data_IF_412847717417
#
_entry.id   IF_412847717417
#
_cell.length_a   1.000
_cell.length_b   1.000
_cell.length_c   1.000
_cell.angle_alpha   90.00
_cell.angle_beta   90.00
_cell.angle_gamma   90.00
#
_symmetry.space_group_name_H-M   'P 1'
#
loop_
_entity.id
_entity.type
_entity.pdbx_description
1 polymer ?
#
# COMPACT_ATOMS: atom_id res chain seq x y z
N UNK A 1 10.36 14.64 -6.45
CA UNK A 1 9.39 13.48 -5.90
C UNK A 1 8.22 14.04 -4.77
N UNK A 2 7.08 14.13 -5.49
CA UNK A 2 6.18 14.76 -4.29
C UNK A 2 5.33 13.69 -3.23
N UNK A 3 4.77 14.34 -2.41
CA UNK A 3 4.17 12.96 -1.02
C UNK A 3 2.49 13.53 -2.00
N UNK A 4 1.68 12.31 -1.71
CA UNK A 4 -0.01 11.81 -2.15
C UNK A 4 -0.20 13.37 -1.25
N UNK A 5 -1.62 13.71 -1.50
CA UNK A 5 -2.26 14.75 -0.83
C UNK A 5 -2.72 13.92 0.22
N UNK A 6 -3.39 14.35 1.39
CA UNK A 6 -4.00 13.71 2.69
C UNK A 6 -5.27 12.76 2.38
N UNK A 7 -5.77 11.90 2.65
CA UNK A 7 -7.17 11.57 1.88
C UNK A 7 -7.25 9.92 2.14
N UNK A 8 -8.21 9.52 2.25
CA UNK A 8 -9.16 7.92 1.85
C UNK A 8 -8.39 7.60 0.88
N UNK A 9 -7.59 6.63 0.64
CA UNK A 9 -7.21 5.99 -0.59
C UNK A 9 -7.23 4.30 -0.40
N UNK A 10 -7.35 3.78 -1.75
CA UNK A 10 -7.18 2.03 -1.77
C UNK A 10 -5.80 2.22 -2.79
N UNK A 11 -4.92 0.96 -2.15
CA UNK A 11 -3.70 1.08 -2.05
C UNK A 11 -3.56 -0.08 -3.21
N UNK A 12 -3.22 -0.10 -4.64
CA UNK A 12 -3.69 -1.21 -5.38
C UNK A 12 -1.62 -1.73 -5.72
N UNK A 13 -1.75 -3.06 -6.13
CA UNK A 13 -0.13 -3.48 -6.49
C UNK A 13 -0.33 -2.80 -8.03
N UNK A 14 0.71 -3.11 -8.39
CA UNK A 14 1.10 -2.64 -9.55
C UNK A 14 0.72 -3.80 -11.30
N UNK A 15 0.66 -4.82 -10.30
CA UNK A 15 1.16 -6.28 -10.79
C UNK A 15 -0.48 -6.61 -10.77
N UNK A 16 -0.84 -7.00 -11.83
CA UNK A 16 -2.17 -7.95 -11.98
C UNK A 16 -1.91 -9.29 -11.09
N UNK A 17 -3.32 -9.86 -11.09
CA UNK A 17 -2.99 -11.22 -10.88
C UNK A 17 -3.02 -11.74 -12.04
N UNK A 18 -3.02 -13.24 -11.99
CA UNK A 18 -2.57 -14.19 -12.67
C UNK A 18 -3.97 -14.26 -13.93
N UNK A 19 -5.16 -13.99 -13.29
CA UNK A 19 -6.49 -13.31 -13.82
C UNK A 19 -6.90 -12.52 -14.49
N UNK A 20 -6.30 -11.95 -14.16
CA UNK A 20 -6.04 -10.02 -14.34
C UNK A 20 -6.77 -9.28 -13.42
N UNK A 21 -6.90 -9.42 -11.85
CA UNK A 21 -7.57 -8.53 -11.37
C UNK A 21 -6.68 -7.80 -10.89
N UNK A 22 -6.81 -6.29 -10.26
CA UNK A 22 -6.57 -5.61 -9.92
C UNK A 22 -6.90 -5.81 -7.80
N UNK A 23 -5.31 -6.12 -7.59
CA UNK A 23 -5.35 -6.40 -6.27
C UNK A 23 -4.81 -5.31 -5.19
N UNK A 24 -5.77 -5.28 -4.52
CA UNK A 24 -5.68 -4.17 -3.59
C UNK A 24 -5.13 -4.56 -1.78
N UNK A 25 -4.14 -3.72 -0.97
CA UNK A 25 -3.95 -3.67 0.69
C UNK A 25 -5.27 -4.17 1.08
N UNK A 26 -5.49 -5.26 2.05
CA UNK A 26 -6.70 -5.75 2.66
C UNK A 26 -6.05 -5.80 4.31
N UNK A 27 -7.02 -4.68 5.03
CA UNK A 27 -6.70 -4.80 6.33
C UNK A 27 -6.99 -5.79 6.77
N UNK A 28 -6.24 -7.27 7.82
CA UNK A 28 -6.70 -7.92 8.76
C UNK A 28 -7.07 -7.35 9.89
N UNK A 29 -7.65 -8.36 10.91
CA UNK A 29 -7.51 -8.42 12.28
C UNK A 29 -6.81 -7.95 13.04
N UNK A 30 -6.25 -6.89 14.12
CA UNK A 30 -5.74 -6.13 14.75
C UNK A 30 -4.39 -7.05 15.13
N UNK A 31 -3.10 -6.78 14.68
CA UNK A 31 -1.95 -8.14 14.93
C UNK A 31 -1.85 -8.83 13.79
N UNK A 32 -2.50 -8.88 13.15
CA UNK A 32 -2.71 -9.92 11.78
C UNK A 32 -1.55 -8.71 10.38
N UNK A 33 -1.42 -9.59 9.57
CA UNK A 33 -0.75 -8.80 8.49
C UNK A 33 -1.21 -9.03 7.31
N UNK A 34 -1.59 -7.26 6.46
CA UNK A 34 -2.42 -7.26 5.77
C UNK A 34 -1.72 -8.15 4.61
N UNK A 35 -2.89 -8.69 3.71
CA UNK A 35 -2.62 -9.83 2.41
C UNK A 35 -3.08 -8.00 1.45
N UNK A 36 -3.33 -9.10 -0.36
CA UNK A 36 -3.65 -8.18 -1.25
C UNK A 36 -5.14 -9.28 -1.43
N UNK A 37 -6.36 -8.66 -1.91
CA UNK A 37 -7.83 -9.13 -2.17
C UNK A 37 -8.09 -8.56 -3.64
N UNK A 38 -8.99 -8.86 -4.23
CA UNK A 38 -9.67 -8.21 -5.46
C UNK A 38 -10.32 -6.97 -4.61
N UNK A 39 -9.75 -5.78 -5.93
CA UNK A 39 -9.85 -4.47 -5.61
C UNK A 39 -11.85 -4.18 -5.25
N UNK A 40 -12.25 -4.39 -4.61
CA UNK A 40 -13.46 -3.92 -4.39
C UNK A 40 -14.20 -2.57 -3.69
N UNK A 41 -15.21 -1.82 -4.56
CA UNK A 41 -15.34 -0.28 -4.28
C UNK A 41 -16.25 -0.52 -2.56
N UNK A 42 -16.90 -1.71 -2.38
CA UNK A 42 -17.45 -1.67 -1.13
C UNK A 42 -17.19 -2.41 -0.12
N UNK A 43 -15.59 -2.90 -0.24
CA UNK A 43 -14.31 -3.51 0.93
C UNK A 43 -14.17 -1.86 1.63
N UNK A 44 -14.31 -1.99 3.28
CA UNK A 44 -14.07 -0.64 3.82
C UNK A 44 -12.63 -1.20 4.30
N UNK A 45 -12.46 -2.62 4.44
CA UNK A 45 -11.02 -2.95 5.10
C UNK A 45 -9.32 -2.15 3.69
N UNK A 46 -10.10 -2.37 2.50
CA UNK A 46 -9.10 -1.65 1.04
C UNK A 46 -9.14 -0.52 1.72
N UNK A 47 -9.76 0.41 2.54
CA UNK A 47 -9.28 1.85 2.69
C UNK A 47 -9.03 2.30 3.77
N UNK A 48 -7.44 3.18 3.47
CA UNK A 48 -6.26 3.49 3.87
C UNK A 48 -6.26 4.91 4.05
N UNK A 49 -6.32 5.32 5.30
CA UNK A 49 -5.86 7.35 5.69
C UNK A 49 -4.40 6.98 5.78
N UNK A 50 -4.45 8.29 4.53
CA UNK A 50 -2.89 9.04 4.13
C UNK A 50 -3.03 10.37 4.78
N UNK A 51 -2.31 10.84 5.87
CA UNK A 51 -2.01 11.65 6.51
C UNK A 51 -0.55 12.38 6.60
N UNK A 52 -0.63 13.60 6.20
CA UNK A 52 1.07 14.00 6.46
C UNK A 52 1.17 13.90 8.03
N UNK A 53 2.63 13.39 8.24
CA UNK A 53 3.15 13.13 9.99
C UNK A 53 4.14 13.94 10.29
N UNK A 54 4.93 14.63 8.98
CA UNK A 54 5.65 15.61 8.81
C UNK A 54 6.12 16.05 7.52
N UNK A 55 7.43 17.04 7.44
CA UNK A 55 7.55 17.17 5.93
C UNK A 55 7.85 15.93 5.12
N UNK A 56 8.89 15.06 5.46
CA UNK A 56 9.29 13.61 4.44
C UNK A 56 8.30 12.59 4.91
N UNK A 57 7.31 12.82 5.63
CA UNK A 57 6.91 11.24 5.69
C UNK A 57 5.64 11.64 6.06
N UNK A 58 4.11 10.32 5.57
CA UNK A 58 3.33 10.43 6.04
C UNK A 58 3.07 8.99 7.11
N UNK A 59 1.36 9.44 7.67
CA UNK A 59 1.16 8.07 8.25
C UNK A 59 0.17 7.44 7.30
N UNK A 60 -0.26 6.50 7.53
CA UNK A 60 -0.59 5.34 7.01
C UNK A 60 -1.38 4.25 7.83
N UNK A 61 -2.69 3.97 8.06
CA UNK A 61 -3.32 3.11 8.83
C UNK A 61 -4.73 2.96 7.77
N UNK A 62 -4.82 1.43 8.02
CA UNK A 62 -6.02 1.19 7.75
C UNK A 62 -7.25 2.01 8.91
N UNK A 63 -8.54 2.93 8.78
CA UNK A 63 -8.60 3.21 9.52
C UNK A 63 -8.97 2.79 11.44
N UNK A 64 -7.87 3.70 11.90
CA UNK A 64 -6.73 2.99 13.23
C UNK A 64 -5.72 3.14 13.61
N UNK A 65 -4.59 3.91 12.61
CA UNK A 65 -3.42 4.35 13.06
C UNK A 65 -2.40 3.69 13.29
N UNK A 66 -1.32 3.15 11.88
CA UNK A 66 -0.08 3.38 12.13
C UNK A 66 0.61 4.06 10.95
N UNK A 67 1.54 4.32 11.17
CA UNK A 67 2.89 5.00 10.58
C UNK A 67 3.78 4.69 9.79
N UNK A 68 4.08 5.72 8.39
CA UNK A 68 4.94 4.66 6.95
C UNK A 68 4.71 5.67 6.29
N UNK A 69 6.48 5.48 5.77
CA UNK A 69 6.72 6.51 4.57
C UNK A 69 6.62 6.51 3.35
N UNK A 70 5.35 7.35 2.85
CA UNK A 70 4.62 7.22 1.40
C UNK A 70 5.40 8.01 0.38
N UNK A 71 6.09 7.47 -1.31
CA UNK A 71 6.79 8.32 -1.65
C UNK A 71 6.18 7.94 -3.21
N UNK A 72 5.71 8.87 -4.03
CA UNK A 72 5.55 8.73 -5.57
C UNK A 72 6.92 8.74 -5.99
N UNK A 73 6.94 7.92 -7.53
CA UNK A 73 7.87 7.95 -8.09
C UNK A 73 7.22 8.18 -9.71
N UNK A 74 7.94 8.06 -10.48
CA UNK A 74 7.71 7.69 -11.96
C UNK A 74 6.95 7.03 -12.28
N UNK A 75 7.56 5.63 -11.46
CA UNK A 75 6.75 4.24 -11.64
C UNK A 75 5.58 3.80 -10.19
N UNK A 76 4.86 4.68 -9.96
CA UNK A 76 4.12 4.48 -9.16
C UNK A 76 4.30 5.34 -7.79
N UNK A 77 3.84 4.13 -6.45
CA UNK A 77 4.23 4.67 -4.87
C UNK A 77 5.37 3.09 -4.17
N UNK A 78 5.97 3.92 -3.63
CA UNK A 78 6.45 2.83 -2.69
C UNK A 78 6.10 3.20 -1.20
N UNK A 79 6.07 2.32 -0.43
CA UNK A 79 6.05 2.34 1.04
C UNK A 79 6.96 1.85 1.68
N UNK A 80 7.96 2.60 2.82
CA UNK A 80 8.84 2.21 3.50
C UNK A 80 8.55 2.59 4.81
N UNK A 81 9.61 1.98 5.69
CA UNK A 81 10.17 2.52 6.83
C UNK A 81 10.58 4.34 6.97
N UNK A 82 10.56 4.59 8.10
CA UNK A 82 11.48 6.15 8.70
C UNK A 82 12.23 6.29 7.77
N UNK A 83 14.02 5.10 7.97
CA UNK A 83 15.03 4.81 7.41
C UNK A 83 15.21 4.55 6.09
N UNK A 84 13.84 4.17 5.26
CA UNK A 84 14.20 3.70 4.15
C UNK A 84 14.95 3.01 3.54
N UNK A 85 14.61 1.80 4.39
CA UNK A 85 15.30 0.69 4.51
C UNK A 85 14.74 -0.66 3.91
N UNK A 86 13.14 -0.63 4.54
CA UNK A 86 12.80 -1.80 3.88
C UNK A 86 11.31 -1.09 3.02
N UNK A 87 10.76 -1.82 2.47
CA UNK A 87 9.64 -1.53 1.66
C UNK A 87 8.75 -2.80 1.56
N UNK A 88 7.55 -2.26 1.15
CA UNK A 88 6.17 -3.47 1.10
C UNK A 88 6.14 -3.61 -0.29
N UNK A 89 5.59 -5.35 -0.12
CA UNK A 89 5.88 -5.59 -1.80
C UNK A 89 4.70 -7.11 -1.48
N UNK A 90 4.96 -7.69 -2.27
CA UNK A 90 4.06 -9.04 -2.35
C UNK A 90 5.16 -10.07 -2.87
N UNK A 91 4.77 -11.30 -2.30
CA UNK A 91 6.24 -12.51 -3.16
C UNK A 91 5.84 -12.60 -4.80
N UNK A 92 4.20 -12.63 -4.40
CA UNK A 92 3.68 -12.60 -5.66
C UNK A 92 2.49 -12.06 -5.74
N UNK A 93 1.83 -11.74 -6.82
CA UNK A 93 0.80 -10.69 -7.19
C UNK A 93 -0.59 -11.98 -7.49
N UNK A 94 -0.90 -12.64 -6.77
CA UNK A 94 -1.80 -13.71 -6.23
C UNK A 94 -3.05 -13.19 -5.11
N UNK A 95 -4.31 -13.32 -5.42
CA UNK A 95 -5.11 -13.05 -4.37
C UNK A 95 -4.95 -13.53 -2.93
N UNK A 96 -4.89 -13.01 -1.95
CA UNK A 96 -4.74 -13.23 -0.66
C UNK A 96 -2.97 -13.34 -0.32
N UNK A 97 -2.48 -13.15 -1.20
CA UNK A 97 -0.81 -13.05 -0.63
C UNK A 97 -0.56 -12.13 0.84
N UNK A 98 0.32 -12.46 1.21
CA UNK A 98 0.52 -11.25 2.20
C UNK A 98 1.48 -9.86 1.63
N UNK A 99 1.00 -9.05 2.48
CA UNK A 99 2.16 -8.23 2.57
C UNK A 99 3.35 -8.42 3.08
N UNK A 100 4.66 -8.40 2.88
CA UNK A 100 5.55 -8.55 3.32
C UNK A 100 6.30 -7.25 3.64
N UNK A 101 7.30 -6.90 4.18
CA UNK A 101 7.95 -5.82 4.89
C UNK A 101 9.17 -6.52 4.55
N UNK A 102 10.46 -5.96 3.81
CA UNK A 102 11.75 -6.41 3.31
C UNK A 102 13.01 -5.71 2.19
N UNK A 103 13.98 -5.87 2.03
CA UNK A 103 14.91 -5.27 1.33
C UNK A 103 14.35 -4.75 0.27
N UNK A 104 14.40 -3.30 -0.34
CA UNK A 104 14.26 -2.92 -1.54
C UNK A 104 14.98 -3.63 -2.61
N UNK A 105 14.32 -4.26 -3.73
CA UNK A 105 14.68 -5.20 -4.67
C UNK A 105 14.38 -4.71 -5.54
N UNK A 106 13.70 -3.85 -5.96
CA UNK A 106 13.50 -2.79 -7.37
C UNK A 106 12.11 -3.73 -8.32
N UNK A 107 11.81 -4.52 -7.65
CA UNK A 107 10.70 -4.96 -8.31
C UNK A 107 9.21 -4.44 -8.29
N UNK A 108 8.47 -4.76 -9.23
CA UNK A 108 7.30 -4.10 -9.75
C UNK A 108 6.03 -4.50 -8.72
N UNK A 109 6.37 -5.90 -7.91
CA UNK A 109 5.47 -6.07 -6.82
C UNK A 109 5.62 -5.23 -5.75
N UNK A 110 6.87 -4.67 -5.77
CA UNK A 110 6.93 -3.15 -4.41
C UNK A 110 6.60 -2.03 -5.19
N UNK A 111 5.73 -2.01 -6.28
CA UNK A 111 5.17 -0.88 -6.92
C UNK A 111 3.87 -0.41 -6.31
N UNK A 112 3.05 0.22 -6.24
CA UNK A 112 1.82 0.49 -5.55
C UNK A 112 1.19 1.86 -6.80
N UNK A 113 -0.41 1.93 -6.99
CA UNK A 113 -0.94 2.67 -7.63
C UNK A 113 -1.71 3.10 -6.16
N UNK A 114 -1.74 4.71 -5.92
CA UNK A 114 -2.89 5.43 -4.97
C UNK A 114 -4.27 5.46 -6.11
N UNK A 115 -5.53 4.98 -5.53
CA UNK A 115 -6.67 5.43 -6.00
C UNK A 115 -7.48 5.96 -5.09
N UNK A 116 -8.21 7.92 -4.92
CA UNK A 116 -8.82 8.15 -4.27
C UNK A 116 -10.07 7.73 -4.11
N UNK A 117 -10.42 7.67 -2.67
CA UNK A 117 -11.72 6.92 -2.26
C UNK A 117 -12.94 8.27 -1.75
N UNK A 118 -13.46 8.45 -3.05
CA UNK A 118 -14.66 9.87 -2.73
C UNK A 118 -15.18 9.68 -1.90
#
# INVERSE_FOLDING_TARGET
MSKPASGTYKIINRVLSVENKRLAITANAEGKPANVTEDSSSNTAQQWIIADFDNNTQSMAPSGGYVWTIRQTDTGITIQDGDRTAFWGVASASEDSQVTIGAGTGDVQQRWILVRVA
#
